data_IF_561628447606
#
_entry.id   IF_561628447606
#
_cell.length_a   1.000
_cell.length_b   1.000
_cell.length_c   1.000
_cell.angle_alpha   90.00
_cell.angle_beta   90.00
_cell.angle_gamma   90.00
#
_symmetry.space_group_name_H-M   'P 1'
#
loop_
_entity.id
_entity.type
_entity.pdbx_description
1 polymer ?
#
# COMPACT_ATOMS: atom_id res chain seq x y z
N UNK A 1 -10.66 -22.90 29.14
CA UNK A 1 -9.43 -22.43 29.55
C UNK A 1 -8.51 -22.31 28.32
N UNK A 2 -8.69 -21.13 27.22
CA UNK A 2 -7.22 -20.65 25.96
C UNK A 2 -7.49 -19.50 25.77
N UNK A 3 -8.61 -18.89 26.53
CA UNK A 3 -8.46 -17.20 26.18
C UNK A 3 -7.48 -16.16 26.57
N UNK A 4 -6.86 -16.13 27.85
CA UNK A 4 -5.62 -15.87 28.38
C UNK A 4 -3.94 -15.54 27.63
N UNK A 5 -3.89 -16.62 26.78
CA UNK A 5 -2.41 -16.57 26.02
C UNK A 5 -2.24 -15.47 24.82
N UNK A 6 -3.88 -14.84 24.69
CA UNK A 6 -3.59 -13.65 23.51
C UNK A 6 -3.22 -12.21 23.36
N UNK A 7 -3.58 -11.98 25.11
CA UNK A 7 -3.69 -10.54 26.06
C UNK A 7 -2.45 -10.38 26.22
N UNK A 8 -1.45 -11.44 26.24
CA UNK A 8 -0.18 -10.36 26.38
C UNK A 8 0.72 -10.66 25.26
N UNK A 9 -0.09 -10.95 23.95
CA UNK A 9 0.78 -10.72 22.33
C UNK A 9 0.43 -9.68 21.92
N UNK A 10 -0.75 -8.97 21.88
CA UNK A 10 -0.98 -7.88 21.02
C UNK A 10 -0.63 -6.36 22.11
N UNK A 11 0.08 -6.45 22.77
CA UNK A 11 0.70 -5.45 22.71
C UNK A 11 1.79 -4.35 21.67
N UNK A 12 2.56 -5.10 20.71
CA UNK A 12 3.21 -4.78 19.80
C UNK A 12 1.68 -4.56 18.37
N UNK A 13 1.18 -5.71 18.35
CA UNK A 13 0.10 -5.61 17.19
C UNK A 13 -1.18 -4.48 17.83
N UNK A 14 -1.28 -4.35 18.68
CA UNK A 14 -2.51 -3.05 18.86
C UNK A 14 -1.86 -2.07 19.04
N UNK A 15 -0.30 -1.24 19.48
CA UNK A 15 0.06 -0.10 19.26
C UNK A 15 0.70 -0.02 17.88
N UNK A 16 1.18 -0.74 17.05
CA UNK A 16 1.25 -0.79 15.49
C UNK A 16 -0.52 -0.73 14.55
N UNK A 17 -0.92 -1.43 14.81
CA UNK A 17 -2.50 -1.09 15.07
C UNK A 17 -3.11 0.05 14.79
N UNK A 18 -3.17 0.86 16.21
CA UNK A 18 -3.22 1.96 17.08
C UNK A 18 -2.18 3.02 15.61
N UNK A 19 -0.96 3.00 14.95
CA UNK A 19 -0.10 3.76 14.71
C UNK A 19 -0.82 3.31 12.82
N UNK A 20 -0.94 2.38 12.02
CA UNK A 20 -1.84 2.22 11.18
C UNK A 20 -3.14 2.94 11.29
N UNK A 21 -4.28 2.63 12.22
CA UNK A 21 -5.50 2.97 12.38
C UNK A 21 -5.15 4.47 12.42
N UNK A 22 -4.53 5.44 13.27
CA UNK A 22 -4.45 6.91 13.56
C UNK A 22 -3.68 7.60 11.90
N UNK A 23 -3.01 6.72 11.46
CA UNK A 23 -2.43 6.73 9.13
C UNK A 23 -3.68 7.45 8.87
N UNK A 24 -4.49 6.09 9.07
CA UNK A 24 -5.73 5.81 8.41
C UNK A 24 -7.28 6.49 9.39
N UNK A 25 -7.09 7.33 9.85
CA UNK A 25 -8.38 8.02 10.86
C UNK A 25 -9.00 9.24 9.33
N UNK A 26 -9.88 8.95 9.33
CA UNK A 26 -10.47 10.07 8.31
C UNK A 26 -10.68 9.28 6.94
N UNK A 27 -10.53 8.41 6.43
CA UNK A 27 -11.03 7.43 5.60
C UNK A 27 -12.08 6.56 5.89
N UNK A 28 -12.95 6.76 5.23
CA UNK A 28 -14.55 5.61 4.91
C UNK A 28 -14.26 4.21 4.83
N UNK A 29 -13.27 3.39 6.04
CA UNK A 29 -13.77 2.14 6.06
C UNK A 29 -15.25 1.73 5.96
N UNK A 30 -15.57 1.15 4.93
CA UNK A 30 -16.59 1.02 5.18
C UNK A 30 -16.60 -0.48 5.46
N UNK A 31 -17.70 -1.15 6.06
CA UNK A 31 -17.82 -2.74 7.05
C UNK A 31 -16.91 -3.72 6.15
N UNK A 32 -16.47 -3.54 4.89
CA UNK A 32 -16.42 -4.65 4.01
C UNK A 32 -14.23 -4.80 4.37
N UNK A 33 -13.86 -3.74 4.59
CA UNK A 33 -12.16 -3.64 4.50
C UNK A 33 -12.24 -4.40 6.10
N UNK A 34 -13.01 -3.84 7.21
CA UNK A 34 -12.67 -4.53 8.56
C UNK A 34 -13.19 -6.20 8.30
N UNK A 35 -14.06 -6.22 7.23
CA UNK A 35 -14.66 -7.72 7.34
C UNK A 35 -13.09 -8.39 6.30
N UNK A 36 -12.80 -8.05 6.01
CA UNK A 36 -11.63 -8.78 4.65
C UNK A 36 -10.42 -9.49 5.69
N UNK A 37 -10.39 -8.96 7.22
CA UNK A 37 -9.34 -9.25 7.91
C UNK A 37 -10.01 -10.33 8.75
N UNK A 38 -11.28 -10.60 8.74
CA UNK A 38 -11.91 -11.42 9.58
C UNK A 38 -11.66 -12.91 9.81
N UNK A 39 -11.68 -13.49 7.99
CA UNK A 39 -11.17 -14.82 8.03
C UNK A 39 -9.97 -15.27 8.11
N UNK A 40 -8.86 -14.08 7.67
CA UNK A 40 -7.59 -14.47 7.87
C UNK A 40 -6.90 -14.88 9.75
N UNK A 41 -5.79 -15.79 9.57
CA UNK A 41 -5.03 -15.96 10.54
C UNK A 41 -4.27 -14.85 11.03
N UNK A 42 -4.14 -14.60 12.20
CA UNK A 42 -3.69 -13.60 12.76
C UNK A 42 -1.95 -13.56 12.11
N UNK A 43 -1.53 -14.50 11.77
CA UNK A 43 0.45 -14.83 11.17
C UNK A 43 -0.38 -14.47 9.62
N UNK A 44 -1.83 -14.19 8.90
CA UNK A 44 -1.89 -13.39 7.43
C UNK A 44 -2.38 -12.13 8.00
N UNK A 45 -2.84 -11.63 8.98
CA UNK A 45 -3.18 -9.86 8.79
C UNK A 45 -1.77 -9.29 9.35
N UNK A 46 -0.68 -9.98 10.45
CA UNK A 46 0.98 -9.61 10.38
C UNK A 46 1.78 -9.15 9.16
N UNK A 47 1.48 -10.45 8.31
CA UNK A 47 2.33 -10.66 6.95
C UNK A 47 1.84 -9.77 5.98
N UNK A 48 0.52 -9.33 6.07
CA UNK A 48 -0.08 -8.78 4.87
C UNK A 48 -0.01 -6.79 5.58
N UNK A 49 -0.02 -6.87 6.88
CA UNK A 49 0.90 -5.69 7.32
C UNK A 49 2.02 -5.15 7.24
N UNK A 50 2.53 -6.16 7.27
CA UNK A 50 4.30 -6.13 6.98
C UNK A 50 4.54 -5.31 5.49
N UNK A 51 3.87 -6.54 4.29
CA UNK A 51 3.86 -6.08 2.83
C UNK A 51 3.73 -5.22 2.88
N UNK A 52 2.44 -4.16 3.34
CA UNK A 52 1.89 -3.23 2.91
C UNK A 52 2.45 -1.98 3.70
N UNK A 53 3.32 -2.09 4.91
CA UNK A 53 4.48 -0.91 5.06
C UNK A 53 5.78 -0.99 3.99
N UNK A 54 6.03 -1.98 3.56
CA UNK A 54 6.87 -2.25 2.82
C UNK A 54 6.92 -1.49 1.07
N UNK A 55 5.44 -1.58 0.91
CA UNK A 55 4.24 -0.65 -0.20
C UNK A 55 5.10 0.35 0.07
N UNK A 56 4.35 1.24 1.49
CA UNK A 56 4.62 2.26 1.49
C UNK A 56 6.10 3.02 1.54
N UNK A 57 6.62 2.22 2.08
CA UNK A 57 8.15 2.96 1.90
C UNK A 57 8.78 2.93 0.49
N UNK A 58 8.74 1.71 -0.13
CA UNK A 58 8.86 2.10 -1.38
C UNK A 58 8.54 2.99 -2.25
N UNK A 59 7.18 3.57 -2.13
CA UNK A 59 6.54 4.99 -2.21
C UNK A 59 7.01 6.01 -1.91
N UNK A 60 7.32 5.94 -0.67
CA UNK A 60 7.89 6.96 0.04
C UNK A 60 9.58 7.35 -0.57
N UNK A 61 10.15 6.65 -1.19
CA UNK A 61 11.76 6.54 -1.63
C UNK A 61 11.43 6.31 -3.15
N UNK A 62 10.72 6.52 -4.06
CA UNK A 62 10.62 6.80 -5.41
C UNK A 62 10.73 7.84 -5.74
N UNK A 63 11.50 8.41 -6.92
CA UNK A 63 11.98 9.55 -7.96
C UNK A 63 10.61 10.38 -7.74
N UNK A 64 10.48 11.34 -7.59
CA UNK A 64 9.47 12.25 -7.77
C UNK A 64 8.33 12.05 -9.49
N UNK A 65 8.96 11.85 -10.25
CA UNK A 65 8.78 11.64 -11.81
C UNK A 65 8.16 10.03 -11.71
N UNK A 66 8.55 9.61 -10.87
CA UNK A 66 7.85 8.25 -11.06
C UNK A 66 6.59 8.23 -10.46
N UNK A 67 6.94 8.61 -8.79
CA UNK A 67 5.60 8.78 -7.46
C UNK A 67 4.42 9.79 -8.87
N UNK A 68 4.70 11.12 -9.22
CA UNK A 68 3.72 11.91 -10.27
C UNK A 68 3.14 11.03 -11.12
N UNK A 69 3.86 10.21 -11.68
CA UNK A 69 2.78 9.49 -12.98
C UNK A 69 2.24 8.68 -12.14
N UNK A 70 2.42 8.07 -11.37
CA UNK A 70 1.65 6.87 -10.83
C UNK A 70 0.86 7.33 -10.44
N UNK A 71 0.77 8.25 -9.32
CA UNK A 71 -0.48 8.94 -8.77
C UNK A 71 -1.51 9.84 -9.54
N UNK A 72 -1.33 10.19 -10.72
CA UNK A 72 -1.99 10.94 -11.46
C UNK A 72 -2.45 9.79 -12.61
N UNK A 73 -2.45 8.44 -12.30
CA UNK A 73 -2.84 7.68 -13.14
C UNK A 73 -3.78 6.52 -12.46
N UNK A 74 -3.49 6.20 -10.95
CA UNK A 74 -4.06 5.62 -10.09
C UNK A 74 -5.53 6.79 -9.47
N UNK A 75 -4.88 7.44 -8.81
CA UNK A 75 -5.63 8.42 -8.12
C UNK A 75 -6.51 9.31 -9.04
N UNK A 76 -5.86 9.92 -9.74
CA UNK A 76 -6.91 11.04 -10.13
C UNK A 76 -7.80 10.65 -11.68
N UNK A 77 -7.19 9.30 -11.85
CA UNK A 77 -7.62 8.31 -12.84
C UNK A 77 -7.22 9.07 -14.79
N UNK A 78 -6.33 9.78 -14.77
CA UNK A 78 -5.49 10.42 -15.84
C UNK A 78 -5.29 9.86 -17.35
N UNK A 79 -5.58 9.96 -18.25
CA UNK A 79 -5.37 9.01 -19.67
C UNK A 79 -3.47 9.36 -19.97
N UNK A 80 -3.08 8.31 -20.18
CA UNK A 80 -1.31 8.90 -20.51
C UNK A 80 -0.98 9.96 -21.58
N UNK A 81 -1.82 10.44 -22.38
CA UNK A 81 -1.42 11.69 -22.93
C UNK A 81 -2.01 12.72 -22.36
N UNK A 82 -3.01 12.92 -21.70
CA UNK A 82 -2.80 13.84 -20.62
C UNK A 82 -2.21 14.12 -19.25
N UNK A 83 -1.58 13.13 -18.67
CA UNK A 83 -0.17 12.77 -17.81
C UNK A 83 1.28 13.23 -18.54
N UNK A 84 1.10 13.17 -19.44
CA UNK A 84 2.23 13.36 -21.04
C UNK A 84 2.20 15.03 -20.73
N UNK A 85 1.02 15.56 -21.35
CA UNK A 85 0.96 16.74 -21.22
C UNK A 85 1.05 17.08 -19.99
N UNK A 86 0.82 17.10 -18.88
CA UNK A 86 0.62 17.96 -17.41
C UNK A 86 2.02 17.68 -16.95
N UNK A 87 2.52 16.78 -17.28
CA UNK A 87 4.04 16.32 -16.93
C UNK A 87 5.26 17.14 -17.51
N UNK A 88 4.81 17.67 -19.08
CA UNK A 88 5.58 18.41 -20.23
C UNK A 88 6.73 16.67 -20.64
N UNK A 89 5.92 16.10 -21.03
CA UNK A 89 7.30 14.65 -21.65
C UNK A 89 6.43 13.70 -22.20
N UNK A 90 7.19 12.71 -22.98
CA UNK A 90 6.34 11.86 -24.35
C UNK A 90 5.61 11.22 -23.11
N UNK A 91 4.47 10.66 -23.90
CA UNK A 91 3.76 9.28 -23.44
C UNK A 91 4.50 7.93 -23.12
N UNK A 92 5.80 7.96 -24.13
CA UNK A 92 6.13 6.39 -23.81
C UNK A 92 6.79 7.07 -22.53
N UNK A 93 7.19 8.38 -21.90
CA UNK A 93 8.29 8.05 -20.71
C UNK A 93 7.25 8.14 -19.77
N UNK A 94 5.59 8.67 -19.75
CA UNK A 94 4.91 8.00 -18.51
C UNK A 94 4.60 6.86 -18.57
N UNK A 95 4.81 5.86 -19.77
CA UNK A 95 4.36 4.57 -19.85
C UNK A 95 5.55 3.95 -19.24
N UNK A 96 7.10 4.07 -19.45
CA UNK A 96 8.27 3.31 -19.03
C UNK A 96 8.12 4.12 -17.86
N UNK A 97 8.01 5.25 -17.31
CA UNK A 97 7.91 5.20 -15.38
C UNK A 97 6.69 4.63 -14.99
N UNK A 98 5.69 4.45 -15.15
CA UNK A 98 4.64 3.40 -14.65
C UNK A 98 4.30 2.08 -14.60
N UNK A 99 5.71 1.77 -15.76
CA UNK A 99 5.87 0.27 -15.69
C UNK A 99 7.09 -0.08 -14.84
N UNK A 100 7.88 1.08 -14.51
CA UNK A 100 8.90 1.08 -13.76
C UNK A 100 8.54 0.66 -12.43
N UNK A 101 7.56 1.46 -11.76
CA UNK A 101 6.91 1.21 -10.44
C UNK A 101 6.38 0.35 -10.30
N UNK A 102 5.46 -0.43 -10.90
CA UNK A 102 4.45 -1.63 -11.03
C UNK A 102 5.68 -2.80 -10.82
N UNK A 103 6.65 -2.46 -11.52
CA UNK A 103 7.92 -3.93 -11.71
C UNK A 103 8.78 -3.63 -9.82
N UNK A 104 8.95 -2.41 -9.35
CA UNK A 104 9.55 -2.42 -8.35
C UNK A 104 8.12 -3.00 -7.27
N UNK A 105 7.07 -2.91 -7.45
CA UNK A 105 5.89 -3.15 -6.27
C UNK A 105 5.96 -4.58 -6.46
N UNK A 106 5.84 -5.18 -7.89
CA UNK A 106 6.14 -6.82 -7.98
C UNK A 106 6.78 -7.75 -7.35
N UNK A 107 8.14 -6.88 -7.78
CA UNK A 107 9.49 -7.67 -7.37
C UNK A 107 9.31 -7.58 -5.30
N UNK A 108 8.55 -6.60 -4.41
CA UNK A 108 8.32 -6.82 -3.30
C UNK A 108 7.44 -7.78 -2.71
N UNK A 109 6.46 -7.81 -3.30
CA UNK A 109 5.28 -8.91 -3.32
C UNK A 109 5.65 -10.17 -3.75
N UNK A 110 6.62 -10.38 -4.44
CA UNK A 110 7.27 -11.94 -4.91
C UNK A 110 8.12 -11.85 -4.00
N UNK A 111 8.89 -11.18 -3.27
CA UNK A 111 9.89 -11.65 -1.93
C UNK A 111 9.23 -12.34 -0.88
N UNK A 112 7.92 -11.76 -0.34
CA UNK A 112 6.82 -12.28 0.79
C UNK A 112 6.38 -13.57 0.30
N UNK A 113 6.82 -14.47 -0.54
CA UNK A 113 6.00 -16.05 -1.22
C UNK A 113 7.00 -16.90 -0.44
#
# INVERSE_FOLDING_TARGET
MAMNGIKNHYGSAREMQSDFLDLFDGMDYSSDALNMFHEDSPEQICSAMETGMEVIRLMANLPPPLKNALLLREEEGMRYDEIAARMECPVGTVRSRIHRVRAEIRKLLEKDQ
#
